data_IF_842622419889
#
_entry.id   IF_842622419889
#
_cell.length_a   1.000
_cell.length_b   1.000
_cell.length_c   1.000
_cell.angle_alpha   90.00
_cell.angle_beta   90.00
_cell.angle_gamma   90.00
#
_symmetry.space_group_name_H-M   'P 1'
#
loop_
_entity.id
_entity.type
_entity.pdbx_description
1 polymer ?
#
# COMPACT_ATOMS: atom_id res chain seq x y z
N UNK A 1 -4.74 -15.91 -1.23
CA UNK A 1 -4.87 -15.23 -2.64
C UNK A 1 -3.89 -16.60 -3.00
N UNK A 2 -3.78 -17.22 -4.60
CA UNK A 2 -2.60 -18.26 -4.71
C UNK A 2 -1.56 -17.10 -5.38
N UNK A 3 -0.24 -17.85 -5.37
CA UNK A 3 0.55 -17.16 -6.50
C UNK A 3 0.06 -16.70 -8.00
N UNK A 4 0.37 -15.43 -8.31
CA UNK A 4 0.19 -15.43 -9.71
C UNK A 4 -1.24 -14.58 -9.86
N UNK A 5 -1.66 -14.52 -8.86
CA UNK A 5 -3.33 -13.94 -8.71
C UNK A 5 -3.06 -12.53 -8.92
N UNK A 6 -4.27 -11.60 -9.26
CA UNK A 6 -4.21 -10.38 -8.80
C UNK A 6 -5.76 -10.02 -8.47
N UNK A 7 -5.98 -8.53 -7.73
CA UNK A 7 -7.63 -8.00 -7.53
C UNK A 7 -7.58 -6.58 -7.44
N UNK A 8 -8.25 -5.82 -7.80
CA UNK A 8 -8.31 -4.84 -7.61
C UNK A 8 -9.68 -4.23 -7.01
N UNK A 9 -9.60 -3.37 -5.64
CA UNK A 9 -10.33 -2.50 -4.95
C UNK A 9 -10.61 -3.82 -4.18
N UNK A 10 -9.59 -4.16 -3.74
CA UNK A 10 -10.12 -5.32 -2.53
C UNK A 10 -10.09 -4.79 -1.42
N UNK A 11 -11.29 -5.38 -0.41
CA UNK A 11 -11.34 -4.81 0.65
C UNK A 11 -10.99 -6.05 1.64
N UNK A 12 -9.57 -5.41 2.81
CA UNK A 12 -9.12 -6.33 3.69
C UNK A 12 -9.59 -5.91 5.06
N UNK A 13 -10.22 -7.44 5.34
CA UNK A 13 -10.73 -7.01 6.95
C UNK A 13 -9.62 -6.78 8.15
N UNK A 14 -10.17 -5.84 9.11
CA UNK A 14 -9.05 -5.40 10.26
C UNK A 14 -9.50 -5.67 11.55
N UNK A 15 -9.29 -6.06 12.71
CA UNK A 15 -10.24 -5.41 13.84
C UNK A 15 -8.92 -4.25 13.85
N UNK A 16 -10.03 -3.50 15.00
CA UNK A 16 -9.97 -2.17 15.89
C UNK A 16 -9.31 -2.28 16.77
N UNK A 17 -8.14 -1.33 17.55
CA UNK A 17 -7.76 -1.56 18.60
C UNK A 17 -8.73 -2.01 20.00
N UNK A 18 -8.41 -2.84 20.53
CA UNK A 18 -9.89 -3.23 21.53
C UNK A 18 -10.92 -4.36 20.64
N UNK A 19 -10.80 -4.61 19.51
CA UNK A 19 -11.00 -6.41 19.19
C UNK A 19 -12.35 -6.14 18.75
N UNK A 20 -13.17 -5.53 19.47
CA UNK A 20 -14.01 -5.11 19.12
C UNK A 20 -15.51 -4.90 17.72
N UNK A 21 -14.34 -4.24 17.17
CA UNK A 21 -14.56 -3.75 16.00
C UNK A 21 -14.37 -4.02 14.41
N UNK A 22 -14.68 -4.87 13.81
CA UNK A 22 -13.97 -5.19 12.42
C UNK A 22 -14.44 -3.85 11.35
N UNK A 23 -13.53 -3.84 10.79
CA UNK A 23 -13.51 -2.50 9.64
C UNK A 23 -12.79 -3.12 8.15
N UNK A 24 -13.30 -2.58 7.21
CA UNK A 24 -12.63 -3.10 6.24
C UNK A 24 -11.35 -1.98 5.38
N UNK A 25 -10.43 -2.17 4.84
CA UNK A 25 -9.28 -1.45 4.59
C UNK A 25 -9.54 -1.45 2.75
N UNK A 26 -9.81 -0.78 2.23
CA UNK A 26 -9.77 -0.90 0.68
C UNK A 26 -8.45 -0.53 0.63
N UNK A 27 -7.90 -1.59 -0.86
CA UNK A 27 -6.78 -1.60 -1.04
C UNK A 27 -7.09 -1.52 -3.04
N UNK A 28 -6.61 -0.97 -3.39
CA UNK A 28 -6.79 -0.58 -4.74
C UNK A 28 -5.96 -1.72 -5.90
N UNK A 29 -4.96 -2.01 -5.78
CA UNK A 29 -4.57 -3.44 -6.20
C UNK A 29 -3.79 -4.28 -5.34
N UNK A 30 -4.49 -5.44 -5.57
CA UNK A 30 -3.73 -6.65 -4.32
C UNK A 30 -2.88 -7.70 -5.43
N UNK A 31 -1.48 -7.65 -5.27
CA UNK A 31 -1.04 -8.71 -6.26
C UNK A 31 0.15 -9.59 -5.48
N UNK A 32 -0.16 -11.00 -5.82
CA UNK A 32 0.34 -12.08 -4.92
C UNK A 32 1.59 -13.15 -6.18
N UNK A 33 2.58 -12.07 -6.24
CA UNK A 33 3.82 -12.69 -6.93
C UNK A 33 3.59 -14.64 -7.72
N UNK A 34 3.99 -14.74 -8.35
CA UNK A 34 3.71 -15.89 -9.12
C UNK A 34 4.84 -16.92 -8.34
N UNK A 35 6.16 -16.12 -8.09
CA UNK A 35 7.25 -17.09 -7.40
C UNK A 35 7.04 -16.78 -6.15
N UNK A 36 5.97 -16.46 -5.15
CA UNK A 36 5.20 -15.93 -3.42
C UNK A 36 5.11 -17.52 -3.28
N UNK A 37 6.01 -17.97 -1.65
CA UNK A 37 5.22 -19.36 -1.06
C UNK A 37 3.76 -19.01 -0.37
N UNK A 38 3.10 -19.95 -0.32
CA UNK A 38 2.06 -20.28 -0.42
C UNK A 38 1.86 -18.60 1.41
N UNK A 39 2.73 -19.22 2.16
CA UNK A 39 2.70 -18.46 3.39
C UNK A 39 2.90 -16.94 3.19
N UNK A 40 3.40 -16.11 2.26
CA UNK A 40 4.05 -15.11 1.75
C UNK A 40 2.93 -13.97 2.11
N UNK A 41 2.69 -12.99 2.09
CA UNK A 41 1.72 -11.68 2.20
C UNK A 41 1.87 -11.26 0.73
N UNK A 42 0.39 -11.00 -0.02
CA UNK A 42 0.48 -10.10 -1.40
C UNK A 42 1.39 -8.96 -1.02
N UNK A 43 1.76 -8.24 -2.30
CA UNK A 43 1.90 -7.07 -2.29
C UNK A 43 0.61 -5.50 -2.24
N UNK A 44 0.53 -5.05 -1.24
CA UNK A 44 -0.98 -4.08 -1.22
C UNK A 44 -0.41 -2.63 -2.44
N UNK A 45 -1.00 -2.30 -3.06
CA UNK A 45 -0.46 -1.32 -3.55
C UNK A 45 -1.89 -0.25 -3.45
N UNK A 46 -1.28 0.95 -3.40
CA UNK A 46 -2.02 2.22 -3.62
C UNK A 46 -1.90 3.36 -4.52
N UNK A 47 -2.98 3.88 -5.41
CA UNK A 47 -2.83 4.46 -6.40
C UNK A 47 -3.12 5.71 -5.85
N UNK A 48 -1.98 6.52 -6.27
CA UNK A 48 -2.01 8.19 -5.83
C UNK A 48 -1.93 9.23 -7.12
N UNK A 49 -2.69 9.77 -7.51
CA UNK A 49 -2.93 10.66 -8.59
C UNK A 49 -2.48 11.96 -7.77
N UNK A 50 -1.69 13.26 -8.51
CA UNK A 50 -1.71 14.28 -7.95
C UNK A 50 -1.57 15.23 -9.10
N UNK A 51 -2.70 16.02 -9.40
CA UNK A 51 -2.90 17.31 -10.45
C UNK A 51 -3.06 18.62 -10.23
N UNK A 52 -2.93 19.06 -8.65
CA UNK A 52 -3.15 19.76 -8.21
C UNK A 52 -2.17 19.98 -6.53
N UNK A 53 -1.80 21.13 -6.22
CA UNK A 53 -1.01 21.34 -5.37
C UNK A 53 -1.71 21.85 -3.71
N UNK A 54 -2.99 21.05 -3.88
CA UNK A 54 -4.12 22.23 -2.95
C UNK A 54 -4.03 21.07 -1.61
N UNK A 55 -3.79 19.60 -2.06
CA UNK A 55 -4.16 19.21 -0.74
C UNK A 55 -3.54 17.79 -0.47
N UNK A 56 -2.12 18.06 0.34
CA UNK A 56 -1.31 16.88 0.14
C UNK A 56 -1.44 16.53 1.96
N UNK A 57 -2.05 17.45 2.65
CA UNK A 57 -1.33 17.15 4.38
C UNK A 57 -2.86 16.26 4.66
N UNK A 58 -3.63 16.33 4.13
CA UNK A 58 -4.93 15.10 4.52
C UNK A 58 -4.86 13.60 4.55
N UNK A 59 -3.90 14.04 3.15
CA UNK A 59 -4.11 12.50 2.43
C UNK A 59 -3.07 11.72 2.78
N UNK A 60 -1.32 12.20 3.18
CA UNK A 60 -0.22 11.56 4.02
C UNK A 60 -0.40 10.56 5.49
N UNK A 61 -1.11 11.30 6.09
CA UNK A 61 -2.05 10.74 7.15
C UNK A 61 -3.06 9.28 6.59
N UNK A 62 -3.60 9.38 6.06
CA UNK A 62 -4.01 8.08 5.25
C UNK A 62 -3.88 6.54 5.08
N UNK A 63 -2.20 6.84 4.31
CA UNK A 63 -1.61 5.40 3.98
C UNK A 63 -0.75 5.14 5.20
N UNK A 64 -0.23 6.08 6.20
CA UNK A 64 0.41 5.43 7.21
C UNK A 64 -0.45 5.00 8.44
N UNK A 65 -1.83 5.44 8.53
CA UNK A 65 -2.67 4.63 9.41
C UNK A 65 -3.35 3.28 8.47
N UNK A 66 -3.45 3.30 7.48
CA UNK A 66 -3.82 1.76 6.57
C UNK A 66 -2.66 1.18 6.79
N UNK A 67 -1.35 1.06 6.72
CA UNK A 67 -0.45 0.59 6.80
C UNK A 67 -0.24 0.00 8.28
N UNK A 68 0.11 0.97 8.94
CA UNK A 68 0.02 0.71 10.59
C UNK A 68 -0.96 -0.44 10.85
N UNK A 69 -2.48 -0.16 10.58
CA UNK A 69 -3.65 -1.08 11.06
C UNK A 69 -3.34 -2.30 9.88
N UNK A 70 -2.96 -2.24 9.18
CA UNK A 70 -2.65 -3.79 8.62
C UNK A 70 -1.38 -4.68 9.26
N UNK A 71 -0.36 -3.86 9.62
CA UNK A 71 0.90 -4.77 10.30
C UNK A 71 0.24 -4.77 11.80
N UNK A 72 -0.53 -4.32 12.27
CA UNK A 72 -1.11 -4.89 13.30
C UNK A 72 -2.29 -6.27 13.29
N UNK A 73 -2.96 -6.08 12.73
CA UNK A 73 -3.64 -7.27 12.11
C UNK A 73 -3.24 -8.52 11.62
N UNK A 74 -2.22 -7.95 10.47
CA UNK A 74 -0.94 -8.97 9.56
C UNK A 74 -0.20 -9.95 9.70
N UNK A 75 0.54 -8.77 11.06
CA UNK A 75 2.65 -9.06 11.40
C UNK A 75 2.90 -7.63 10.40
N UNK A 76 4.21 -7.44 10.72
CA UNK A 76 4.98 -6.71 9.87
C UNK A 76 5.76 -6.85 8.53
N UNK A 77 5.04 -8.06 8.10
CA UNK A 77 5.50 -8.98 6.76
C UNK A 77 4.51 -8.05 5.82
N UNK A 78 3.82 -7.16 6.18
CA UNK A 78 2.82 -6.69 5.43
C UNK A 78 3.47 -5.88 4.46
N UNK A 79 3.30 -6.26 2.85
CA UNK A 79 4.32 -5.13 1.94
C UNK A 79 3.00 -4.69 1.55
N UNK A 80 3.21 -3.12 1.40
CA UNK A 80 2.47 -2.17 0.93
C UNK A 80 3.18 -0.72 0.39
N UNK A 81 3.03 -0.75 -0.77
CA UNK A 81 3.82 0.87 -1.42
C UNK A 81 2.61 1.54 -2.06
N UNK A 82 3.13 2.47 -2.01
CA UNK A 82 2.26 3.58 -3.16
C UNK A 82 2.52 3.68 -4.58
N UNK A 83 1.61 3.89 -5.28
CA UNK A 83 2.11 3.59 -7.04
C UNK A 83 1.45 5.50 -7.34
N UNK A 84 2.76 6.09 -7.62
CA UNK A 84 2.78 7.61 -7.39
C UNK A 84 2.38 7.98 -9.28
N UNK A 85 1.54 8.49 -9.22
CA UNK A 85 1.12 9.26 -10.56
C UNK A 85 1.27 10.76 -11.01
N UNK A 86 1.81 11.29 -11.54
CA UNK A 86 1.92 13.12 -11.35
C UNK A 86 3.02 13.43 -10.56
N UNK A 87 3.46 14.59 -10.06
CA UNK A 87 4.41 15.12 -9.48
C UNK A 87 3.77 14.96 -7.41
N UNK A 88 4.88 14.87 -7.04
CA UNK A 88 4.72 14.44 -5.54
C UNK A 88 6.07 15.32 -4.74
N UNK A 89 5.82 16.30 -4.14
CA UNK A 89 6.91 17.01 -3.69
C UNK A 89 7.50 16.00 -2.56
N UNK A 90 9.29 16.83 -2.54
CA UNK A 90 9.84 16.13 -1.14
C UNK A 90 9.65 16.06 0.13
N UNK A 91 8.56 16.45 0.59
CA UNK A 91 8.02 16.84 1.89
C UNK A 91 6.53 15.37 2.19
N UNK A 92 6.34 15.05 0.68
CA UNK A 92 5.09 13.93 0.76
C UNK A 92 6.10 12.59 0.98
N UNK A 93 6.97 12.54 0.21
CA UNK A 93 8.08 11.49 -0.18
C UNK A 93 8.83 11.53 1.26
N UNK A 94 9.32 12.44 1.58
CA UNK A 94 9.98 12.24 3.35
C UNK A 94 8.89 11.69 4.39
N UNK A 95 8.01 12.30 4.53
CA UNK A 95 6.52 11.66 5.40
C UNK A 95 6.18 10.12 5.08
N UNK A 96 6.27 10.03 3.58
CA UNK A 96 6.08 8.53 3.54
C UNK A 96 7.47 7.49 3.63
N UNK A 97 8.73 7.78 3.21
CA UNK A 97 9.67 7.39 4.00
C UNK A 97 9.68 7.13 5.41
N UNK A 98 9.70 8.23 6.39
CA UNK A 98 9.60 8.47 7.63
C UNK A 98 8.90 6.90 8.19
N UNK A 99 7.46 6.84 7.64
CA UNK A 99 6.78 5.43 8.16
C UNK A 99 6.98 4.63 6.93
N UNK A 100 8.26 4.62 6.57
CA UNK A 100 8.35 3.11 6.08
C UNK A 100 7.61 2.66 5.06
N UNK A 101 7.15 3.16 4.09
CA UNK A 101 6.39 3.23 3.23
C UNK A 101 7.03 3.55 1.21
N UNK A 102 7.33 2.22 0.86
CA UNK A 102 7.92 2.33 -0.42
C UNK A 102 7.21 2.81 -1.25
N UNK A 103 7.11 3.23 -2.52
CA UNK A 103 6.87 3.74 -3.47
C UNK A 103 7.24 3.32 -4.53
N UNK A 104 6.50 3.04 -6.20
CA UNK A 104 7.11 2.81 -7.72
C UNK A 104 6.17 4.28 -8.26
N UNK A 105 7.33 5.12 -8.97
CA UNK A 105 6.92 6.13 -10.14
C UNK A 105 5.99 5.35 -11.38
N UNK A 106 4.98 6.19 -12.10
CA UNK A 106 4.30 6.07 -12.86
C UNK A 106 5.21 6.08 -14.25
N UNK A 107 6.46 6.50 -14.42
CA UNK A 107 7.10 6.94 -15.56
C UNK A 107 8.35 6.11 -15.38
N UNK A 108 8.42 4.90 -13.76
CA UNK A 108 9.47 3.87 -13.70
C UNK A 108 8.50 2.48 -13.36
N UNK A 109 7.70 2.13 -14.04
CA UNK A 109 6.85 1.10 -13.45
C UNK A 109 7.89 -0.69 -13.19
N UNK A 110 8.89 -0.32 -14.41
CA UNK A 110 9.58 -1.57 -14.25
C UNK A 110 9.91 -1.91 -13.04
N UNK A 111 10.35 -0.61 -11.93
CA UNK A 111 10.78 -0.61 -10.40
C UNK A 111 9.83 -1.93 -9.56
N UNK A 112 8.54 -1.56 -10.09
CA UNK A 112 7.86 -2.93 -9.53
C UNK A 112 8.52 -4.44 -9.28
N UNK A 113 9.44 -4.48 -10.65
CA UNK A 113 9.83 -5.43 -10.36
C UNK A 113 10.98 -6.01 -8.92
N UNK A 114 11.19 -4.93 -8.51
CA UNK A 114 11.87 -5.24 -7.06
C UNK A 114 11.00 -5.74 -6.00
N UNK A 115 9.99 -5.84 -6.09
CA UNK A 115 8.65 -6.17 -4.98
C UNK A 115 8.65 -7.98 -6.22
N UNK A 116 8.92 -8.59 -6.99
CA UNK A 116 9.42 -9.68 -7.47
C UNK A 116 7.61 -9.73 -8.51
N UNK A 117 6.93 -8.22 -9.32
CA UNK A 117 6.05 -8.47 -10.30
C UNK A 117 7.00 -8.91 -11.40
#
# INVERSE_FOLDING_TARGET
MLPGTFSFRLNIPILLQGGTKQINIPIDIVIKPIQSSPSQLPLLIEAKSAGDYTNPNKRRKEEAVKMAQLRNNYGENVRFILFLCGYFDSGYLGYEAAEGIDWVWEHRIEDLALFGI
#
